data_IF_766065482197
#
_entry.id   IF_766065482197
#
_cell.length_a   1.000
_cell.length_b   1.000
_cell.length_c   1.000
_cell.angle_alpha   90.00
_cell.angle_beta   90.00
_cell.angle_gamma   90.00
#
_symmetry.space_group_name_H-M   'P 1'
#
loop_
_entity.id
_entity.type
_entity.pdbx_description
1 polymer ?
#
# COMPACT_ATOMS: atom_id res chain seq x y z
N UNK A 1 13.22 -18.62 22.17
CA UNK A 1 13.12 -17.77 20.78
C UNK A 1 14.37 -18.60 19.91
N UNK A 2 13.56 -19.12 19.08
CA UNK A 2 13.91 -20.15 18.05
C UNK A 2 13.19 -20.24 16.72
N UNK A 3 12.01 -18.98 16.47
CA UNK A 3 11.00 -19.58 15.39
C UNK A 3 11.33 -18.25 14.38
N UNK A 4 11.69 -17.28 14.45
CA UNK A 4 12.01 -16.01 13.79
C UNK A 4 13.59 -15.84 13.12
N UNK A 5 14.12 -16.99 13.60
CA UNK A 5 15.98 -16.82 13.05
C UNK A 5 16.41 -17.11 11.01
N UNK A 6 14.87 -17.74 10.71
CA UNK A 6 14.90 -17.37 9.42
C UNK A 6 14.44 -16.50 8.59
N UNK A 7 13.24 -16.22 9.37
CA UNK A 7 12.89 -14.77 8.69
C UNK A 7 13.37 -13.52 8.25
N UNK A 8 14.55 -13.49 9.13
CA UNK A 8 15.18 -12.08 9.04
C UNK A 8 16.11 -11.99 7.43
N UNK A 9 16.67 -13.30 6.38
CA UNK A 9 17.15 -13.45 5.67
C UNK A 9 16.55 -13.18 4.24
N UNK A 10 15.05 -13.59 4.25
CA UNK A 10 14.44 -13.43 3.43
C UNK A 10 13.20 -11.74 3.46
N UNK A 11 13.30 -11.62 4.84
CA UNK A 11 12.46 -10.27 5.33
C UNK A 11 12.77 -9.23 4.33
N UNK A 12 13.99 -9.04 4.56
CA UNK A 12 15.22 -7.58 3.77
C UNK A 12 14.86 -7.56 2.82
N UNK A 13 15.08 -8.29 1.91
CA UNK A 13 14.85 -8.70 0.25
C UNK A 13 13.52 -8.51 -0.44
N UNK A 14 12.79 -9.61 0.67
CA UNK A 14 11.08 -9.29 0.28
C UNK A 14 10.51 -8.29 0.61
N UNK A 15 11.20 -7.37 1.67
CA UNK A 15 10.51 -5.64 1.89
C UNK A 15 11.23 -4.67 0.62
N UNK A 16 12.08 -5.26 0.10
CA UNK A 16 12.93 -4.08 -0.69
C UNK A 16 12.31 -4.42 -2.03
N UNK A 17 11.92 -5.87 -2.72
CA UNK A 17 11.29 -6.08 -3.55
C UNK A 17 10.14 -5.74 -3.77
N UNK A 18 9.29 -5.63 -2.48
CA UNK A 18 7.57 -5.23 -2.18
C UNK A 18 7.76 -3.79 -2.59
N UNK A 19 9.08 -2.86 -2.25
CA UNK A 19 9.01 -1.61 -1.80
C UNK A 19 9.10 -0.93 -3.58
N UNK A 20 9.94 -2.11 -3.99
CA UNK A 20 10.41 -1.48 -5.20
C UNK A 20 9.15 -1.70 -6.52
N UNK A 21 8.55 -3.15 -6.00
CA UNK A 21 7.71 -3.17 -7.29
C UNK A 21 6.37 -2.24 -6.72
N UNK A 22 5.89 -1.58 -5.76
CA UNK A 22 5.19 -0.73 -5.30
C UNK A 22 5.24 1.14 -5.82
N UNK A 23 6.97 0.96 -6.03
CA UNK A 23 7.07 2.29 -6.74
C UNK A 23 6.86 1.99 -8.05
N UNK A 24 7.55 0.82 -8.79
CA UNK A 24 7.16 0.88 -9.99
C UNK A 24 5.65 1.24 -10.38
N UNK A 25 5.25 0.40 -9.71
CA UNK A 25 3.69 0.35 -10.16
C UNK A 25 3.34 1.62 -10.33
N UNK A 26 3.42 2.01 -8.98
CA UNK A 26 2.72 3.90 -8.42
C UNK A 26 3.73 4.98 -9.83
N UNK A 27 4.62 4.60 -10.41
CA UNK A 27 5.11 5.41 -11.34
C UNK A 27 4.62 5.13 -12.38
N UNK A 28 4.59 4.39 -13.09
CA UNK A 28 3.82 3.67 -14.40
C UNK A 28 2.44 4.11 -14.47
N UNK A 29 1.74 3.90 -13.48
CA UNK A 29 0.74 4.83 -13.18
C UNK A 29 0.32 5.98 -13.11
N UNK A 30 1.15 6.61 -12.82
CA UNK A 30 1.71 7.89 -12.61
C UNK A 30 2.04 8.51 -13.50
N UNK A 31 2.37 8.11 -14.48
CA UNK A 31 3.41 8.56 -15.71
C UNK A 31 2.02 8.13 -16.95
N UNK A 32 0.90 7.16 -16.64
CA UNK A 32 0.29 6.90 -17.83
C UNK A 32 -1.01 7.65 -17.68
N UNK A 33 -1.28 8.35 -16.31
CA UNK A 33 -2.72 9.45 -15.98
C UNK A 33 -1.99 10.82 -16.43
N UNK A 34 -0.23 10.99 -16.33
CA UNK A 34 0.11 12.19 -16.44
C UNK A 34 0.20 12.97 -18.15
N UNK A 35 0.24 11.58 -18.66
CA UNK A 35 0.54 11.83 -20.40
C UNK A 35 -0.61 11.62 -20.79
N UNK A 36 -1.82 11.57 -20.41
CA UNK A 36 -3.16 12.26 -20.89
C UNK A 36 -3.66 13.77 -20.57
N UNK A 37 -2.78 14.32 -19.49
CA UNK A 37 -2.53 15.68 -19.61
C UNK A 37 -2.51 16.69 -21.23
N UNK A 38 -3.81 16.88 -21.75
CA UNK A 38 -3.91 18.12 -22.25
C UNK A 38 -4.26 19.27 -22.65
N UNK A 39 -3.39 20.11 -21.65
CA UNK A 39 -3.60 21.38 -21.37
C UNK A 39 -4.78 21.59 -20.12
N UNK A 40 -5.83 20.77 -19.63
CA UNK A 40 -6.64 20.80 -18.85
C UNK A 40 -6.12 19.77 -17.96
N UNK A 41 -6.39 20.02 -16.21
CA UNK A 41 -6.06 19.25 -15.60
C UNK A 41 -6.80 18.48 -15.11
N UNK A 42 -8.27 18.35 -15.86
CA UNK A 42 -9.67 17.72 -15.57
C UNK A 42 -9.20 16.00 -15.38
N UNK A 43 -8.45 15.43 -16.90
CA UNK A 43 -7.86 14.22 -17.10
C UNK A 43 -7.40 13.51 -15.28
N UNK A 44 -6.51 14.56 -15.16
CA UNK A 44 -6.07 14.19 -13.55
C UNK A 44 -6.57 13.97 -12.47
N UNK A 45 -7.52 15.05 -12.02
CA UNK A 45 -8.70 14.70 -11.15
C UNK A 45 -9.30 13.44 -11.47
N UNK A 46 -10.15 13.64 -12.26
CA UNK A 46 -10.60 12.31 -12.27
C UNK A 46 -9.96 10.62 -12.43
N UNK A 47 -8.28 11.02 -12.73
CA UNK A 47 -7.31 9.82 -12.34
C UNK A 47 -6.75 9.65 -10.85
N UNK A 48 -6.83 10.58 -10.12
CA UNK A 48 -6.47 10.66 -8.64
C UNK A 48 -7.75 10.28 -8.32
N UNK A 49 -8.21 11.15 -8.13
CA UNK A 49 -10.20 10.69 -7.60
C UNK A 49 -10.04 8.91 -7.70
N UNK A 50 -10.14 8.48 -9.15
CA UNK A 50 -10.56 6.70 -9.06
C UNK A 50 -9.23 6.23 -8.50
N UNK A 51 -8.25 6.34 -8.79
CA UNK A 51 -7.07 5.88 -7.82
C UNK A 51 -7.64 5.45 -6.26
N UNK A 52 -7.73 6.66 -5.68
CA UNK A 52 -8.26 6.96 -4.22
C UNK A 52 -9.31 5.90 -3.84
N UNK A 53 -10.80 5.81 -4.72
CA UNK A 53 -11.91 5.00 -4.56
C UNK A 53 -11.83 3.56 -4.64
N UNK A 54 -10.45 3.22 -5.66
CA UNK A 54 -10.01 1.70 -5.86
C UNK A 54 -9.38 1.49 -4.36
N UNK A 55 -8.50 2.47 -3.64
CA UNK A 55 -7.55 2.29 -2.53
C UNK A 55 -8.34 2.07 -1.29
N UNK A 56 -9.94 2.81 -1.52
CA UNK A 56 -10.63 2.50 -0.30
C UNK A 56 -11.50 1.48 -0.57
N UNK A 57 -12.12 1.29 -1.67
CA UNK A 57 -12.51 -0.40 -1.89
C UNK A 57 -11.89 -1.28 -1.48
N UNK A 58 -10.48 -1.45 -2.02
CA UNK A 58 -9.48 -2.37 -1.12
C UNK A 58 -9.44 -2.58 0.06
N UNK A 59 -9.21 -1.45 0.78
CA UNK A 59 -9.34 -1.67 2.15
C UNK A 59 -10.62 -2.23 3.08
N UNK A 60 -11.98 -1.62 2.23
CA UNK A 60 -13.16 -2.38 2.20
C UNK A 60 -13.29 -4.24 2.45
N UNK A 61 -12.40 -4.03 1.25
CA UNK A 61 -12.14 -5.64 0.66
C UNK A 61 -11.65 -6.39 1.85
N UNK A 62 -10.42 -5.80 2.22
CA UNK A 62 -9.33 -6.30 3.20
C UNK A 62 -9.94 -6.52 4.53
N UNK A 63 -10.75 -5.61 4.79
CA UNK A 63 -10.64 -5.58 6.17
C UNK A 63 -12.01 -6.14 6.30
N UNK A 64 -12.90 -6.20 5.51
CA UNK A 64 -14.37 -7.21 5.42
C UNK A 64 -15.35 -6.08 5.93
N UNK A 65 -15.11 -4.92 5.49
CA UNK A 65 -15.82 -3.74 6.06
C UNK A 65 -15.56 -3.43 7.37
N UNK A 66 -14.54 -3.99 8.37
CA UNK A 66 -14.19 -3.53 9.35
C UNK A 66 -12.64 -2.36 9.72
N UNK A 67 -13.52 -1.56 9.16
CA UNK A 67 -12.19 -0.11 9.01
C UNK A 67 -12.03 -0.09 10.51
N UNK A 68 -10.11 0.18 10.82
CA UNK A 68 -9.64 0.93 12.06
C UNK A 68 -10.21 -0.30 13.10
N UNK A 69 -9.76 -1.34 13.08
CA UNK A 69 -9.74 -2.73 14.11
C UNK A 69 -8.25 -2.12 14.99
N UNK A 70 -7.95 -1.90 15.67
CA UNK A 70 -6.33 -1.08 16.85
C UNK A 70 -6.42 -2.46 17.07
N UNK A 71 -4.94 -2.84 16.68
CA UNK A 71 -4.17 -4.04 17.18
C UNK A 71 -3.47 -3.91 17.78
N UNK A 72 -3.60 -3.34 19.50
CA UNK A 72 -2.83 -2.68 20.42
C UNK A 72 -2.81 -4.00 21.32
N UNK A 73 -2.03 -4.98 21.23
CA UNK A 73 -1.45 -5.86 22.21
C UNK A 73 -0.56 -4.97 23.19
N UNK A 74 -1.44 -5.10 24.20
CA UNK A 74 -0.65 -4.21 25.42
C UNK A 74 0.86 -5.48 25.92
N UNK A 75 2.69 -4.95 25.02
CA UNK A 75 2.94 -5.81 25.79
C UNK A 75 3.17 -6.69 26.86
N UNK A 76 3.05 -7.99 27.08
CA UNK A 76 2.64 -8.55 28.33
C UNK A 76 4.42 -9.17 28.72
N UNK A 77 5.38 -7.61 29.12
CA UNK A 77 6.82 -7.83 29.50
C UNK A 77 6.95 -6.44 30.25
N UNK A 78 5.86 -6.30 31.28
CA UNK A 78 6.43 -5.73 32.51
C UNK A 78 5.49 -6.77 33.86
N UNK A 79 6.05 -7.85 33.58
CA UNK A 79 6.00 -8.84 34.38
C UNK A 79 7.41 -9.71 34.56
#
# INVERSE_FOLDING_TARGET
>A
SMAMEPMGHIAGTASSAQGFISTIIGSLTGFAIGQQFNGSVVPMIVGFTGCGLIAICAVLFAERGRLFVPHNPVPAAAQ
#
